data_IF_635454919081
#
_entry.id   IF_635454919081
#
_cell.length_a   1.000
_cell.length_b   1.000
_cell.length_c   1.000
_cell.angle_alpha   90.00
_cell.angle_beta   90.00
_cell.angle_gamma   90.00
#
_symmetry.space_group_name_H-M   'P 1'
#
loop_
_entity.id
_entity.type
_entity.pdbx_description
1 polymer ?
#
# COMPACT_ATOMS: atom_id res chain seq x y z
N UNK A 1 -52.97 -36.34 19.56
CA UNK A 1 -53.52 -34.70 19.87
C UNK A 1 -52.74 -34.01 19.33
N UNK A 2 -52.75 -33.41 18.14
CA UNK A 2 -53.75 -31.80 17.92
C UNK A 2 -53.39 -30.80 18.61
N UNK A 3 -53.41 -29.31 18.32
CA UNK A 3 -53.10 -29.24 17.39
C UNK A 3 -52.08 -27.72 17.02
N UNK A 4 -51.56 -27.50 15.64
CA UNK A 4 -52.06 -26.10 14.64
C UNK A 4 -51.85 -24.50 16.12
N UNK A 5 -51.30 -23.82 15.80
CA UNK A 5 -51.19 -23.26 14.35
C UNK A 5 -50.18 -21.41 14.71
N UNK A 6 -49.98 -20.72 14.03
CA UNK A 6 -49.83 -20.84 12.18
C UNK A 6 -48.76 -19.99 12.01
N UNK A 7 -48.95 -19.90 10.48
CA UNK A 7 -47.90 -18.92 9.80
C UNK A 7 -48.14 -17.40 10.06
N UNK A 8 -47.00 -16.53 9.13
CA UNK A 8 -47.00 -16.42 7.74
C UNK A 8 -46.24 -15.11 7.96
N UNK A 9 -46.04 -14.54 6.65
CA UNK A 9 -45.28 -13.62 5.80
C UNK A 9 -43.53 -12.86 6.08
N UNK A 10 -42.46 -12.89 5.48
CA UNK A 10 -42.67 -12.92 3.64
C UNK A 10 -42.21 -11.22 3.32
N UNK A 11 -41.05 -11.21 2.91
CA UNK A 11 -40.76 -10.40 2.00
C UNK A 11 -38.87 -10.36 2.03
N UNK A 12 -38.17 -10.44 1.13
CA UNK A 12 -38.28 -10.52 -0.53
C UNK A 12 -37.27 -9.02 -0.68
N UNK A 13 -36.16 -9.57 -0.87
CA UNK A 13 -35.30 -7.96 -1.55
C UNK A 13 -33.66 -8.74 -1.49
N UNK A 14 -33.34 -9.85 -2.79
CA UNK A 14 -32.13 -9.39 -3.15
C UNK A 14 -32.03 -7.73 -3.96
N UNK A 15 -30.61 -7.45 -3.66
CA UNK A 15 -30.52 -6.14 -4.55
C UNK A 15 -29.03 -6.50 -4.34
N UNK A 16 -28.78 -7.00 -5.76
CA UNK A 16 -27.38 -6.78 -6.29
C UNK A 16 -27.58 -5.28 -7.13
N UNK A 17 -26.72 -4.15 -6.17
CA UNK A 17 -26.55 -3.01 -7.05
C UNK A 17 -24.91 -2.87 -8.06
N UNK A 18 -25.16 -3.37 -9.12
CA UNK A 18 -24.17 -2.88 -10.32
C UNK A 18 -24.28 -1.53 -10.32
N UNK A 19 -23.15 -0.33 -9.55
CA UNK A 19 -22.88 0.97 -9.94
C UNK A 19 -22.25 0.87 -10.95
N UNK A 20 -21.89 1.09 -11.94
CA UNK A 20 -21.38 1.64 -12.83
C UNK A 20 -21.42 3.22 -12.89
N UNK A 21 -20.39 3.72 -12.94
CA UNK A 21 -20.50 5.55 -12.87
C UNK A 21 -20.63 5.38 -14.59
N UNK A 22 -21.36 6.29 -14.89
CA UNK A 22 -21.19 6.88 -16.41
C UNK A 22 -20.90 8.15 -16.11
N UNK A 23 -20.10 7.99 -16.98
CA UNK A 23 -19.54 9.60 -17.79
C UNK A 23 -20.68 10.39 -18.44
N UNK A 24 -20.62 12.09 -18.15
CA UNK A 24 -21.50 12.58 -18.82
C UNK A 24 -21.64 13.69 -18.06
N UNK A 25 -21.40 15.25 -18.24
CA UNK A 25 -21.36 15.92 -19.65
C UNK A 25 -21.58 17.14 -19.28
N UNK A 26 -20.74 18.59 -19.73
CA UNK A 26 -20.81 19.31 -19.87
C UNK A 26 -21.88 20.62 -18.66
N UNK A 27 -21.36 21.57 -17.86
CA UNK A 27 -21.80 23.11 -17.48
C UNK A 27 -20.87 23.88 -17.73
N UNK A 28 -21.03 24.60 -18.56
CA UNK A 28 -20.44 26.07 -19.24
C UNK A 28 -20.35 26.64 -18.21
N UNK A 29 -19.35 27.78 -17.14
CA UNK A 29 -19.13 28.77 -16.86
C UNK A 29 -18.05 29.70 -16.74
N UNK A 30 -17.85 30.13 -17.62
CA UNK A 30 -16.53 31.09 -17.81
C UNK A 30 -16.27 32.13 -16.59
N UNK A 31 -15.48 32.73 -16.52
CA UNK A 31 -14.47 33.63 -15.94
C UNK A 31 -13.79 34.26 -16.01
N UNK A 32 -13.52 35.02 -16.84
CA UNK A 32 -12.04 36.28 -18.02
C UNK A 32 -11.07 36.19 -17.05
N UNK A 33 -10.03 36.79 -17.97
CA UNK A 33 -8.82 37.39 -17.64
C UNK A 33 -8.46 37.90 -17.17
N UNK A 34 -7.62 38.42 -16.10
CA UNK A 34 -6.42 39.56 -15.82
C UNK A 34 -4.64 39.21 -15.92
N UNK A 35 -4.66 39.52 -17.41
CA UNK A 35 -3.32 39.34 -17.64
C UNK A 35 -2.12 40.71 -17.15
N UNK A 36 -1.06 40.45 -16.74
CA UNK A 36 -0.56 41.66 -16.07
C UNK A 36 1.35 41.61 -16.94
N UNK A 37 1.45 42.28 -17.81
CA UNK A 37 2.70 42.07 -18.75
C UNK A 37 3.93 42.84 -18.06
N UNK A 38 4.79 42.15 -18.10
CA UNK A 38 6.54 42.37 -17.59
C UNK A 38 7.47 42.40 -18.71
N UNK A 39 7.71 43.77 -19.38
CA UNK A 39 8.36 43.74 -20.61
C UNK A 39 10.12 42.77 -20.55
N UNK A 40 10.47 42.36 -21.29
CA UNK A 40 12.23 42.22 -21.71
C UNK A 40 12.96 43.58 -21.80
N UNK A 41 14.20 43.65 -21.59
CA UNK A 41 15.46 43.39 -22.71
C UNK A 41 16.41 42.60 -21.97
N UNK A 42 17.18 41.94 -22.83
CA UNK A 42 17.66 41.71 -23.95
C UNK A 42 19.24 42.07 -23.39
N UNK A 43 19.86 40.87 -24.54
CA UNK A 43 21.44 41.13 -24.56
C UNK A 43 21.81 39.82 -24.94
N UNK A 44 22.85 39.66 -25.75
CA UNK A 44 23.85 38.89 -26.93
C UNK A 44 25.02 38.48 -26.64
N UNK A 45 25.09 37.71 -27.18
CA UNK A 45 26.49 36.92 -27.36
C UNK A 45 27.27 36.02 -26.44
N UNK A 46 28.22 34.71 -26.91
CA UNK A 46 28.47 33.92 -27.89
C UNK A 46 29.63 33.37 -27.34
N UNK A 47 29.67 31.91 -28.05
CA UNK A 47 31.62 31.62 -27.73
C UNK A 47 31.01 30.27 -28.04
N UNK A 48 31.86 29.64 -28.85
CA UNK A 48 32.24 28.25 -29.84
C UNK A 48 33.57 28.11 -29.93
N UNK A 49 33.40 26.35 -29.96
CA UNK A 49 34.78 25.27 -30.02
C UNK A 49 35.56 25.11 -28.46
N UNK A 50 35.85 23.61 -28.53
CA UNK A 50 35.74 22.61 -29.45
C UNK A 50 36.44 21.49 -29.07
N UNK A 51 36.26 20.64 -29.59
CA UNK A 51 36.93 18.77 -29.76
C UNK A 51 38.28 18.12 -28.87
N UNK A 52 37.49 17.36 -28.15
CA UNK A 52 38.53 15.95 -28.52
C UNK A 52 39.15 14.89 -27.58
N UNK A 53 38.59 13.65 -28.35
CA UNK A 53 38.98 12.65 -26.76
C UNK A 53 38.31 11.37 -27.19
N UNK A 54 38.07 10.09 -28.27
CA UNK A 54 37.45 9.36 -28.12
C UNK A 54 38.76 8.09 -27.62
N UNK A 55 38.26 7.11 -26.48
CA UNK A 55 38.38 5.82 -26.74
C UNK A 55 37.61 4.78 -25.92
N UNK A 56 37.16 3.70 -26.30
CA UNK A 56 36.08 3.11 -26.30
C UNK A 56 36.36 2.02 -25.05
N UNK A 57 35.16 1.44 -24.39
CA UNK A 57 35.38 0.40 -23.19
C UNK A 57 34.04 0.25 -22.71
N UNK A 58 32.96 -0.83 -22.97
CA UNK A 58 32.75 -1.51 -21.88
C UNK A 58 30.75 -1.01 -21.78
N UNK A 59 30.03 -1.26 -22.13
CA UNK A 59 28.44 -0.96 -21.95
C UNK A 59 28.02 -1.49 -20.59
N UNK A 60 28.07 -1.04 -19.86
CA UNK A 60 26.58 -1.15 -18.83
C UNK A 60 26.09 0.02 -18.85
N UNK A 61 24.43 -0.28 -18.99
CA UNK A 61 23.97 0.54 -19.00
C UNK A 61 22.98 1.41 -17.97
N UNK A 62 23.66 2.26 -17.33
CA UNK A 62 23.54 3.21 -16.03
C UNK A 62 22.45 3.95 -16.84
N UNK A 63 21.37 3.72 -17.09
CA UNK A 63 20.59 4.83 -16.96
C UNK A 63 20.11 5.46 -16.21
N UNK A 64 21.49 6.73 -15.71
CA UNK A 64 20.38 8.20 -15.08
C UNK A 64 19.60 8.62 -16.14
N UNK A 65 18.97 8.32 -15.15
CA UNK A 65 17.11 9.35 -15.10
C UNK A 65 17.53 10.50 -14.69
N UNK A 66 17.65 11.41 -14.94
CA UNK A 66 17.63 12.97 -14.82
C UNK A 66 16.00 13.05 -14.60
N UNK A 67 15.80 13.29 -13.54
CA UNK A 67 14.43 13.37 -12.81
C UNK A 67 13.87 14.72 -13.75
N UNK A 68 13.06 14.38 -14.32
CA UNK A 68 12.28 15.61 -14.72
C UNK A 68 11.87 16.48 -13.89
N UNK A 69 11.81 18.26 -13.77
CA UNK A 69 11.86 18.50 -12.50
C UNK A 69 10.64 19.13 -11.70
N UNK A 70 10.66 18.56 -11.16
CA UNK A 70 9.92 18.78 -9.25
C UNK A 70 10.87 18.39 -7.87
N UNK A 71 10.59 18.89 -7.07
CA UNK A 71 11.12 18.06 -6.01
C UNK A 71 9.82 16.91 -5.25
N UNK A 72 10.56 15.79 -6.32
CA UNK A 72 9.56 14.59 -6.69
C UNK A 72 9.28 14.13 -5.05
N UNK A 73 8.17 13.50 -4.66
CA UNK A 73 7.74 12.30 -4.13
C UNK A 73 8.63 11.09 -4.35
N UNK A 74 9.39 10.61 -3.23
CA UNK A 74 9.65 9.33 -3.63
C UNK A 74 8.82 8.08 -3.62
N UNK A 75 8.82 7.63 -5.37
CA UNK A 75 8.09 6.69 -5.15
C UNK A 75 8.49 4.80 -5.45
N UNK A 76 7.94 3.81 -5.82
CA UNK A 76 8.46 2.83 -5.94
C UNK A 76 8.44 2.61 -7.75
N UNK A 77 9.57 1.78 -7.72
CA UNK A 77 10.30 1.91 -9.06
C UNK A 77 9.66 0.14 -9.40
N UNK A 78 8.29 0.64 -10.08
CA UNK A 78 7.34 -0.50 -10.62
C UNK A 78 8.26 -0.87 -12.39
N UNK A 79 7.67 -1.86 -12.19
CA UNK A 79 7.57 -2.80 -14.14
C UNK A 79 6.42 -2.43 -14.65
N UNK A 80 6.41 -2.51 -16.02
CA UNK A 80 5.56 -2.09 -16.71
C UNK A 80 4.25 -3.21 -16.32
N UNK A 81 4.02 -3.36 -15.21
CA UNK A 81 2.56 -4.19 -14.59
C UNK A 81 1.65 -5.02 -16.10
N UNK A 82 2.56 -5.54 -17.36
CA UNK A 82 1.39 -6.61 -17.98
C UNK A 82 1.15 -7.26 -17.61
N UNK A 83 -0.38 -7.28 -18.10
CA UNK A 83 -1.30 -8.35 -18.26
C UNK A 83 -1.99 -8.68 -19.41
N UNK A 84 -1.80 -9.80 -19.35
CA UNK A 84 -2.53 -10.73 -21.20
C UNK A 84 -3.68 -11.52 -20.66
N UNK A 85 -5.05 -11.13 -20.56
CA UNK A 85 -6.16 -11.93 -20.19
C UNK A 85 -6.87 -12.50 -21.61
N UNK A 86 -7.29 -13.97 -21.50
CA UNK A 86 -8.13 -14.69 -22.58
C UNK A 86 -9.85 -13.48 -22.02
N UNK A 87 -10.47 -12.56 -23.54
CA UNK A 87 -11.80 -12.13 -22.91
C UNK A 87 -12.60 -13.09 -23.84
N UNK A 88 -13.94 -12.85 -24.05
CA UNK A 88 -15.00 -13.00 -25.87
C UNK A 88 -14.08 -11.69 -26.38
N UNK A 89 -14.07 -12.32 -27.69
CA UNK A 89 -13.57 -11.51 -28.80
C UNK A 89 -12.17 -11.36 -28.77
N UNK A 90 -11.40 -11.99 -28.10
CA UNK A 90 -9.61 -11.62 -28.23
C UNK A 90 -8.84 -12.23 -26.76
N UNK A 91 -7.17 -11.55 -27.02
CA UNK A 91 -6.86 -10.91 -25.46
C UNK A 91 -6.87 -9.67 -25.25
N UNK A 92 -7.58 -9.00 -24.08
CA UNK A 92 -7.13 -8.13 -23.10
C UNK A 92 -5.68 -8.09 -23.07
N UNK A 93 -4.78 -6.77 -23.55
CA UNK A 93 -3.47 -6.35 -22.97
C UNK A 93 -3.79 -5.14 -22.06
N UNK A 94 -2.86 -5.26 -20.99
CA UNK A 94 -3.18 -4.23 -20.12
C UNK A 94 -1.93 -3.58 -19.66
N UNK A 95 -1.88 -2.74 -19.42
CA UNK A 95 -0.47 -1.84 -18.64
C UNK A 95 -0.32 -0.88 -18.46
N UNK A 96 0.98 -0.39 -17.35
CA UNK A 96 1.28 0.68 -16.52
C UNK A 96 1.63 1.62 -17.67
N UNK A 97 1.14 2.93 -17.13
CA UNK A 97 1.94 4.20 -17.63
C UNK A 97 2.66 4.53 -16.54
N UNK A 98 4.01 4.48 -16.53
CA UNK A 98 4.91 5.10 -15.53
C UNK A 98 4.81 6.68 -14.89
N UNK A 99 5.57 7.06 -13.56
CA UNK A 99 4.90 8.27 -13.23
C UNK A 99 6.18 9.10 -13.49
N UNK A 100 7.53 8.25 -14.46
CA UNK A 100 8.34 8.46 -15.07
C UNK A 100 8.50 9.37 -16.35
N UNK A 101 7.40 8.51 -16.67
CA UNK A 101 7.23 8.75 -18.11
C UNK A 101 6.09 10.07 -18.63
N UNK A 102 6.48 10.72 -19.81
CA UNK A 102 5.56 11.40 -19.95
C UNK A 102 4.08 11.18 -20.67
N UNK A 103 3.05 11.88 -20.15
CA UNK A 103 1.77 11.33 -20.28
C UNK A 103 1.26 11.40 -21.49
N UNK A 104 1.98 11.93 -22.87
CA UNK A 104 2.14 11.59 -23.85
C UNK A 104 2.67 10.31 -24.66
N UNK A 105 3.37 9.87 -23.89
CA UNK A 105 4.18 8.18 -24.28
C UNK A 105 3.18 7.63 -25.17
N UNK A 106 4.12 6.99 -26.35
CA UNK A 106 3.41 6.36 -27.27
C UNK A 106 3.99 4.54 -26.67
N UNK A 107 2.94 3.93 -27.24
CA UNK A 107 2.96 2.28 -26.71
C UNK A 107 2.91 1.39 -27.64
N UNK A 108 3.99 0.55 -28.40
CA UNK A 108 3.75 -0.41 -29.40
C UNK A 108 3.42 -1.81 -28.81
N UNK A 109 2.48 -2.37 -28.92
CA UNK A 109 1.88 -4.08 -28.18
C UNK A 109 2.51 -5.13 -29.07
N UNK A 110 3.26 -5.61 -28.52
CA UNK A 110 3.61 -6.96 -29.18
C UNK A 110 3.38 -8.92 -28.86
N UNK A 111 2.50 -9.17 -29.62
CA UNK A 111 2.39 -10.40 -29.78
C UNK A 111 3.52 -11.45 -30.42
N UNK A 112 4.38 -12.06 -29.39
CA UNK A 112 5.42 -12.47 -29.61
C UNK A 112 7.01 -11.40 -30.39
N UNK A 113 7.22 -11.70 -31.76
CA UNK A 113 8.06 -10.77 -32.37
C UNK A 113 7.00 -9.54 -32.90
N UNK A 114 5.92 -10.01 -33.07
CA UNK A 114 4.99 -9.12 -34.50
C UNK A 114 4.30 -8.31 -33.18
N UNK A 115 4.41 -6.92 -33.63
CA UNK A 115 3.87 -5.78 -33.82
C UNK A 115 2.25 -5.69 -34.42
N UNK A 116 1.24 -5.18 -32.91
CA UNK A 116 0.31 -5.63 -33.40
C UNK A 116 -0.86 -4.06 -33.78
N UNK A 117 -0.21 -3.41 -33.30
CA UNK A 117 -0.54 -1.56 -33.60
C UNK A 117 0.23 -0.89 -35.03
N UNK A 118 -0.31 -0.38 -35.80
CA UNK A 118 0.21 0.27 -36.86
C UNK A 118 0.66 1.58 -36.45
N UNK A 119 0.64 2.65 -35.41
CA UNK A 119 0.95 3.71 -34.89
C UNK A 119 0.88 3.15 -33.56
N UNK A 120 1.92 4.31 -32.59
CA UNK A 120 2.00 3.91 -31.17
C UNK A 120 0.49 4.08 -30.39
N UNK A 121 0.26 3.60 -29.70
CA UNK A 121 -0.77 3.86 -28.50
C UNK A 121 -0.66 5.47 -27.72
N UNK A 122 -1.46 6.44 -27.50
CA UNK A 122 -0.61 7.93 -27.20
C UNK A 122 -1.99 8.06 -26.07
N UNK A 123 -3.27 7.28 -25.96
CA UNK A 123 -4.53 7.49 -25.19
C UNK A 123 -4.42 6.69 -23.96
N UNK A 124 -4.31 5.39 -24.28
CA UNK A 124 -4.86 4.13 -23.50
C UNK A 124 -3.66 2.96 -23.49
N UNK A 125 -3.51 3.08 -22.22
CA UNK A 125 -2.45 1.47 -21.66
C UNK A 125 -2.95 0.13 -22.03
N UNK A 126 -4.13 -0.13 -23.31
CA UNK A 126 -4.80 -1.51 -23.08
C UNK A 126 -4.57 -1.66 -24.67
N UNK A 127 -4.92 -2.49 -24.94
CA UNK A 127 -5.20 -3.19 -26.66
C UNK A 127 -6.36 -4.88 -26.17
N UNK A 128 -6.87 -4.73 -27.73
CA UNK A 128 -8.00 -5.59 -27.99
C UNK A 128 -7.08 -6.74 -28.73
N UNK A 129 -6.19 -7.98 -29.02
CA UNK A 129 -5.91 -8.48 -29.90
C UNK A 129 -7.19 -9.39 -30.17
N UNK A 130 -8.04 -9.35 -31.35
CA UNK A 130 -8.66 -10.07 -31.62
C UNK A 130 -8.57 -11.44 -32.44
N UNK A 131 -7.11 -11.69 -32.35
CA UNK A 131 -6.48 -12.63 -33.15
C UNK A 131 -6.03 -13.54 -32.10
N UNK A 132 -5.72 -13.28 -30.81
CA UNK A 132 -4.96 -13.62 -29.68
C UNK A 132 -5.42 -14.54 -28.99
N UNK A 133 -4.40 -15.74 -28.21
CA UNK A 133 -5.18 -16.96 -27.98
C UNK A 133 -4.30 -17.56 -26.09
N UNK A 134 -4.61 -18.56 -25.96
CA UNK A 134 -4.01 -18.52 -24.76
C UNK A 134 -2.78 -19.37 -24.58
N UNK A 135 -2.11 -19.44 -25.77
CA UNK A 135 -0.92 -19.91 -26.51
C UNK A 135 0.21 -18.83 -26.38
N UNK A 136 -0.02 -17.26 -26.73
CA UNK A 136 0.69 -16.32 -26.60
C UNK A 136 0.99 -15.66 -25.94
N UNK A 137 1.85 -15.06 -25.89
CA UNK A 137 2.95 -14.27 -24.84
C UNK A 137 2.84 -12.69 -25.45
N UNK A 138 2.78 -11.71 -24.62
CA UNK A 138 2.74 -10.55 -25.05
C UNK A 138 3.60 -9.43 -24.27
N UNK A 139 4.47 -8.28 -25.20
CA UNK A 139 4.86 -7.46 -24.41
C UNK A 139 4.65 -6.27 -24.87
N UNK A 140 5.27 -5.28 -24.25
CA UNK A 140 5.12 -3.88 -24.91
C UNK A 140 6.87 -3.13 -24.83
N UNK A 141 6.40 -1.99 -25.82
CA UNK A 141 7.67 -0.93 -25.92
C UNK A 141 7.01 0.50 -25.75
N UNK A 142 7.51 1.06 -24.98
CA UNK A 142 7.39 2.67 -24.88
C UNK A 142 8.02 3.23 -26.40
N UNK A 143 7.28 4.36 -26.72
CA UNK A 143 7.69 5.21 -27.72
C UNK A 143 8.06 6.43 -27.22
N UNK A 144 9.11 6.99 -26.78
CA UNK A 144 9.63 7.85 -25.87
C UNK A 144 9.93 8.79 -27.21
N UNK A 145 9.64 10.27 -27.65
CA UNK A 145 10.16 11.32 -28.51
C UNK A 145 10.18 10.59 -29.91
N UNK A 146 9.29 9.90 -30.38
CA UNK A 146 9.62 8.95 -31.74
C UNK A 146 10.35 8.34 -31.74
N UNK A 147 11.25 7.56 -30.49
CA UNK A 147 12.20 6.40 -30.77
C UNK A 147 11.49 5.47 -29.59
N UNK A 148 11.30 4.06 -30.21
CA UNK A 148 10.98 2.77 -29.42
C UNK A 148 12.17 2.80 -28.50
N UNK A 149 11.59 2.09 -27.35
CA UNK A 149 12.51 1.62 -26.25
C UNK A 149 12.43 0.45 -26.11
N UNK A 150 13.21 -0.67 -25.33
CA UNK A 150 13.55 -1.60 -24.43
C UNK A 150 12.00 -2.47 -24.18
N UNK A 151 11.88 -3.30 -24.83
CA UNK A 151 10.98 -4.90 -24.38
C UNK A 151 10.54 -4.97 -23.25
N UNK A 152 9.32 -4.56 -22.57
CA UNK A 152 9.20 -5.02 -21.17
C UNK A 152 9.52 -6.39 -21.40
N UNK A 153 8.80 -6.97 -19.55
CA UNK A 153 9.03 -8.29 -19.23
C UNK A 153 7.93 -8.94 -20.20
N UNK A 154 7.63 -10.07 -20.64
CA UNK A 154 7.07 -11.10 -21.61
C UNK A 154 6.26 -11.84 -20.66
N UNK A 155 4.67 -11.99 -20.88
CA UNK A 155 3.39 -12.61 -19.85
C UNK A 155 2.71 -13.39 -21.13
N UNK A 156 2.32 -14.29 -20.19
CA UNK A 156 1.89 -15.50 -20.84
C UNK A 156 -0.01 -14.68 -20.84
N UNK A 157 -0.96 -15.25 -21.35
CA UNK A 157 -2.24 -15.43 -21.04
C UNK A 157 -2.92 -15.80 -20.25
N UNK A 158 -3.71 -15.07 -19.34
CA UNK A 158 -4.55 -15.63 -18.17
C UNK A 158 -5.69 -16.08 -18.95
N UNK A 159 -6.10 -17.44 -18.38
CA UNK A 159 -7.50 -18.00 -19.01
C UNK A 159 -8.45 -17.28 -18.17
N UNK A 160 -8.51 -16.86 -16.72
CA UNK A 160 -9.30 -16.57 -15.91
C UNK A 160 -8.91 -14.61 -15.51
N UNK A 161 -9.91 -14.00 -15.26
CA UNK A 161 -9.62 -12.54 -15.48
C UNK A 161 -9.23 -12.40 -13.67
N UNK A 162 -8.10 -12.84 -13.48
CA UNK A 162 -7.96 -12.99 -11.97
C UNK A 162 -6.78 -13.89 -11.80
N UNK A 163 -5.69 -13.27 -10.85
CA UNK A 163 -4.40 -14.19 -10.95
C UNK A 163 -4.83 -14.74 -9.03
N UNK A 164 -4.78 -16.31 -9.23
CA UNK A 164 -4.69 -17.29 -7.92
C UNK A 164 -3.44 -16.83 -7.28
N UNK A 165 -3.50 -17.04 -5.81
CA UNK A 165 -2.16 -17.17 -5.28
C UNK A 165 -2.19 -17.32 -4.25
N UNK A 166 -2.00 -19.03 -4.25
CA UNK A 166 -2.22 -20.09 -3.41
C UNK A 166 -1.53 -19.61 -1.53
N UNK A 167 -2.26 -19.73 -0.95
CA UNK A 167 -1.91 -19.47 0.29
C UNK A 167 -1.45 -20.62 1.05
N UNK A 168 -0.51 -20.39 2.10
CA UNK A 168 0.28 -21.95 2.59
C UNK A 168 -0.39 -22.14 4.07
N UNK A 169 -1.20 -23.13 4.03
CA UNK A 169 -1.83 -23.62 5.38
C UNK A 169 -0.99 -24.02 6.40
N UNK A 170 0.05 -24.55 5.76
CA UNK A 170 0.85 -25.53 6.93
C UNK A 170 1.08 -24.38 8.24
N UNK A 171 0.58 -24.96 9.35
CA UNK A 171 0.92 -23.95 10.67
C UNK A 171 0.16 -23.58 10.96
N UNK A 172 -1.17 -22.75 10.51
CA UNK A 172 -3.08 -22.05 10.64
C UNK A 172 -3.83 -22.94 9.87
N UNK A 173 -4.67 -22.59 10.64
CA UNK A 173 -6.02 -22.46 10.57
C UNK A 173 -6.56 -21.48 9.87
N UNK A 174 -5.83 -20.46 9.93
CA UNK A 174 -6.38 -18.88 9.30
C UNK A 174 -6.65 -18.58 8.16
N UNK A 175 -7.62 -18.14 7.52
CA UNK A 175 -7.93 -16.79 6.41
C UNK A 175 -7.48 -15.68 6.12
N UNK A 176 -6.96 -15.74 4.92
CA UNK A 176 -6.98 -14.05 5.02
C UNK A 176 -7.98 -13.07 5.43
N UNK A 177 -7.22 -12.49 6.14
CA UNK A 177 -8.45 -11.26 6.79
C UNK A 177 -7.88 -9.77 6.37
N UNK A 178 -6.83 -9.26 6.22
CA UNK A 178 -6.43 -8.10 5.58
C UNK A 178 -5.19 -8.26 4.62
N UNK A 179 -5.08 -7.81 3.77
CA UNK A 179 -4.09 -7.66 2.55
C UNK A 179 -3.29 -6.31 2.73
N UNK A 180 -2.08 -6.19 2.60
CA UNK A 180 -1.02 -4.71 1.95
C UNK A 180 -0.31 -5.29 0.94
N UNK A 181 0.41 -4.43 0.47
CA UNK A 181 0.93 -4.78 -1.18
C UNK A 181 2.32 -3.42 -1.15
N UNK A 182 3.11 -4.30 -1.96
CA UNK A 182 4.48 -3.37 -1.89
C UNK A 182 5.11 -4.35 -2.59
N UNK A 183 6.08 -3.67 -2.68
CA UNK A 183 7.27 -4.21 -3.89
C UNK A 183 8.55 -4.74 -2.82
N UNK A 184 8.29 -6.17 -2.33
CA UNK A 184 9.09 -6.62 -1.32
C UNK A 184 11.08 -7.09 -1.14
N UNK A 185 10.54 -7.45 -2.44
CA UNK A 185 12.38 -7.49 -2.98
C UNK A 185 12.92 -6.73 -4.13
N UNK A 186 12.05 -5.65 -4.26
CA UNK A 186 12.60 -4.83 -5.10
C UNK A 186 13.23 -4.98 -6.65
N UNK A 187 12.39 -6.02 -7.53
CA UNK A 187 11.90 -6.49 -8.29
C UNK A 187 10.96 -5.62 -9.31
N UNK A 188 10.45 -4.65 -8.96
CA UNK A 188 9.49 -3.91 -9.93
C UNK A 188 8.06 -4.46 -9.84
N UNK A 189 8.32 -5.74 -9.06
CA UNK A 189 6.65 -6.34 -9.32
C UNK A 189 6.31 -5.83 -7.16
N UNK A 190 4.70 -6.52 -7.44
CA UNK A 190 4.22 -6.14 -5.95
C UNK A 190 3.89 -7.76 -5.57
N UNK A 191 4.48 -7.52 -4.20
CA UNK A 191 4.85 -9.00 -3.20
C UNK A 191 3.68 -8.29 -2.26
N UNK A 192 2.61 -9.67 -1.73
CA UNK A 192 1.56 -9.62 -0.95
C UNK A 192 2.25 -9.62 0.52
N UNK A 193 2.00 -8.88 1.32
CA UNK A 193 1.70 -9.07 3.09
C UNK A 193 0.22 -9.07 3.40
N UNK A 194 -0.02 -10.32 3.77
CA UNK A 194 -1.29 -10.74 4.65
C UNK A 194 -1.26 -11.40 5.72
N UNK A 195 -2.22 -10.32 6.31
CA UNK A 195 -2.90 -10.46 7.88
C UNK A 195 -3.59 -12.08 8.05
N UNK A 196 -3.30 -12.92 9.15
CA UNK A 196 -4.19 -13.98 9.01
C UNK A 196 -5.21 -13.97 10.56
N UNK A 197 -6.46 -14.29 10.51
CA UNK A 197 -7.37 -13.72 11.40
C UNK A 197 -8.51 -14.97 11.33
N UNK A 198 -9.36 -15.44 12.20
CA UNK A 198 -10.72 -15.83 12.08
C UNK A 198 -11.40 -15.33 13.09
N UNK A 199 -11.02 -14.58 13.66
CA UNK A 199 -11.88 -13.36 15.05
C UNK A 199 -11.16 -12.14 14.31
N UNK A 200 -12.53 -11.59 14.49
CA UNK A 200 -12.89 -10.09 14.75
C UNK A 200 -13.74 -9.30 15.70
N UNK A 201 -12.98 -9.44 16.57
CA UNK A 201 -13.35 -8.84 17.92
C UNK A 201 -13.51 -7.12 17.94
N UNK A 202 -14.24 -6.84 18.33
CA UNK A 202 -14.60 -5.48 18.38
C UNK A 202 -13.99 -4.96 20.00
N UNK A 203 -13.47 -3.86 20.45
CA UNK A 203 -13.10 -3.38 21.52
C UNK A 203 -14.33 -3.40 22.24
N UNK A 204 -15.39 -3.48 22.28
CA UNK A 204 -16.59 -3.38 22.96
C UNK A 204 -16.99 -4.42 23.61
N UNK A 205 -16.51 -6.01 22.82
CA UNK A 205 -16.57 -7.55 23.17
C UNK A 205 -16.05 -7.84 24.24
N UNK A 206 -16.46 -8.93 24.76
CA UNK A 206 -15.79 -9.44 25.73
C UNK A 206 -15.41 -11.09 25.39
N UNK A 207 -14.81 -11.34 24.09
CA UNK A 207 -14.95 -12.41 23.34
C UNK A 207 -13.79 -12.77 23.70
N UNK A 208 -13.51 -14.08 24.35
CA UNK A 208 -11.97 -14.64 24.32
C UNK A 208 -11.37 -14.83 23.03
N UNK A 209 -9.90 -14.13 22.67
CA UNK A 209 -9.60 -14.68 21.62
C UNK A 209 -8.81 -16.26 21.76
N UNK A 210 -9.30 -16.77 20.60
CA UNK A 210 -8.95 -18.47 20.54
C UNK A 210 -7.14 -18.51 19.71
N UNK A 211 -6.74 -17.54 19.17
CA UNK A 211 -5.96 -17.80 18.44
C UNK A 211 -4.65 -16.15 18.26
N UNK A 212 -3.79 -16.14 17.91
CA UNK A 212 -3.16 -14.67 17.50
C UNK A 212 -3.01 -14.33 15.78
N UNK A 213 -2.43 -13.07 15.52
CA UNK A 213 -2.23 -12.92 14.10
C UNK A 213 -1.22 -13.55 14.04
N UNK A 214 -1.11 -13.81 12.16
CA UNK A 214 -0.14 -13.91 11.61
C UNK A 214 0.30 -13.06 10.99
N UNK A 215 1.12 -12.85 9.95
CA UNK A 215 1.30 -11.38 9.42
C UNK A 215 2.77 -12.74 8.37
N UNK A 216 2.23 -12.66 6.77
CA UNK A 216 2.64 -13.54 6.36
C UNK A 216 3.11 -12.93 4.66
N UNK A 217 4.32 -12.67 4.45
CA UNK A 217 4.69 -12.11 3.25
C UNK A 217 4.74 -13.02 2.33
N UNK A 218 4.13 -12.75 1.30
CA UNK A 218 3.62 -14.02 -0.29
C UNK A 218 4.06 -13.10 -1.90
N UNK A 219 4.99 -13.74 -2.55
CA UNK A 219 5.09 -13.90 -3.54
C UNK A 219 4.20 -13.59 -4.72
N UNK A 220 3.68 -12.75 -5.87
CA UNK A 220 2.48 -13.30 -6.57
C UNK A 220 2.53 -14.88 -7.07
N UNK A 221 3.43 -15.56 -7.12
CA UNK A 221 3.37 -16.64 -7.56
C UNK A 221 3.14 -18.14 -5.92
N UNK A 222 2.92 -17.13 -5.14
CA UNK A 222 2.11 -18.06 -3.69
C UNK A 222 3.64 -18.55 -2.97
N UNK A 223 4.42 -18.18 -3.85
CA UNK A 223 5.83 -18.63 -2.34
C UNK A 223 5.06 -17.25 -1.36
N UNK A 224 5.46 -18.69 -0.11
CA UNK A 224 5.64 -17.71 1.15
C UNK A 224 7.08 -17.47 1.73
N UNK A 225 7.42 -15.90 1.29
CA UNK A 225 8.65 -15.42 2.00
C UNK A 225 8.95 -15.36 3.35
N UNK A 226 8.27 -15.29 4.22
CA UNK A 226 8.26 -15.11 5.82
C UNK A 226 6.78 -15.44 6.70
N UNK A 227 6.68 -15.85 7.73
CA UNK A 227 5.80 -15.99 8.74
C UNK A 227 5.54 -15.52 9.83
N UNK A 228 5.74 -14.16 10.48
CA UNK A 228 5.54 -13.87 11.80
C UNK A 228 4.53 -14.10 12.58
N UNK A 229 4.27 -14.58 14.00
CA UNK A 229 3.19 -14.57 15.21
C UNK A 229 3.61 -13.19 16.09
N UNK A 230 2.43 -12.81 15.97
CA UNK A 230 2.60 -11.20 16.61
C UNK A 230 1.95 -11.56 18.05
N UNK A 231 1.68 -12.86 18.28
CA UNK A 231 1.45 -13.30 20.14
C UNK A 231 0.41 -13.07 20.34
N UNK A 232 0.37 -13.55 21.60
CA UNK A 232 -1.08 -12.80 22.42
C UNK A 232 -1.29 -11.30 23.23
N UNK A 233 -0.27 -10.47 23.05
CA UNK A 233 -0.28 -9.22 23.51
C UNK A 233 -0.84 -8.69 22.21
N UNK A 234 -1.45 -8.98 21.28
CA UNK A 234 -2.13 -8.43 20.11
C UNK A 234 -3.19 -8.79 20.22
N UNK A 235 -4.44 -8.35 20.61
CA UNK A 235 -5.83 -9.44 20.55
C UNK A 235 -6.20 -9.06 18.93
N UNK A 236 -6.54 -10.27 18.49
CA UNK A 236 -7.33 -10.12 17.41
C UNK A 236 -8.88 -9.17 17.07
N UNK A 237 -8.84 -8.92 16.05
CA UNK A 237 -9.57 -7.62 15.75
C UNK A 237 -9.30 -6.32 14.92
N UNK A 238 -10.10 -5.83 14.39
CA UNK A 238 -9.67 -4.96 13.32
C UNK A 238 -8.84 -3.54 13.87
N UNK A 239 -9.19 -3.19 15.10
CA UNK A 239 -8.66 -2.26 15.65
C UNK A 239 -7.24 -2.31 16.80
N UNK A 240 -6.77 -3.58 16.69
CA UNK A 240 -5.66 -3.97 17.15
C UNK A 240 -4.00 -4.19 16.98
N UNK A 241 -4.19 -4.74 15.23
CA UNK A 241 -2.86 -4.95 14.52
C UNK A 241 -3.02 -4.15 13.56
N UNK A 242 -3.28 -2.69 13.07
CA UNK A 242 -3.00 -1.91 12.08
C UNK A 242 -1.73 -2.28 11.37
N UNK A 243 -1.33 -2.34 10.29
CA UNK A 243 -0.19 -2.54 9.37
C UNK A 243 -0.21 -1.47 7.83
N UNK A 244 0.95 -1.25 7.51
CA UNK A 244 0.97 -0.76 6.21
C UNK A 244 2.76 -1.81 5.56
N UNK A 245 2.54 -1.52 4.33
CA UNK A 245 3.31 -1.85 3.72
C UNK A 245 4.14 -0.91 2.74
N UNK A 246 5.32 -0.65 2.91
CA UNK A 246 5.54 1.02 2.42
C UNK A 246 7.21 0.75 2.34
N UNK A 247 8.19 1.09 1.38
CA UNK A 247 9.62 1.45 0.86
C UNK A 247 9.68 2.33 2.41
N UNK A 248 9.87 2.72 2.98
CA UNK A 248 9.90 3.70 4.17
C UNK A 248 11.44 4.51 4.29
N UNK A 249 12.63 3.59 3.69
CA UNK A 249 13.57 4.41 4.10
C UNK A 249 14.13 4.47 2.78
N UNK A 250 13.68 4.03 1.37
CA UNK A 250 13.71 4.65 -0.12
C UNK A 250 15.21 3.59 -0.55
N UNK A 251 15.45 2.16 -0.05
CA UNK A 251 15.97 1.46 -0.74
C UNK A 251 15.52 0.85 -1.70
N UNK A 252 14.58 1.19 -1.98
CA UNK A 252 13.39 0.75 -3.10
C UNK A 252 13.15 -1.01 -3.00
N UNK A 253 13.04 -1.09 -1.58
CA UNK A 253 12.22 -2.40 -1.27
C UNK A 253 11.60 -2.31 -0.06
N UNK A 254 10.09 -2.37 -0.20
CA UNK A 254 9.07 -2.02 1.04
C UNK A 254 9.16 -2.96 2.50
N UNK A 255 8.84 -2.21 3.34
CA UNK A 255 9.35 -2.80 4.80
C UNK A 255 7.42 -3.55 5.11
N UNK A 256 7.55 -3.80 6.00
CA UNK A 256 6.43 -4.11 6.71
C UNK A 256 6.16 -3.71 8.34
N UNK A 257 5.32 -2.43 8.48
CA UNK A 257 5.52 -1.90 9.59
C UNK A 257 3.95 -2.05 10.60
N UNK A 258 3.95 -2.63 11.91
CA UNK A 258 2.68 -2.87 12.45
C UNK A 258 3.21 -3.03 13.60
N UNK A 259 1.98 -2.84 14.27
CA UNK A 259 1.85 -2.71 15.94
C UNK A 259 2.37 -4.34 16.35
N UNK A 260 3.13 -4.14 17.52
CA UNK A 260 3.73 -5.23 18.26
C UNK A 260 3.59 -5.41 19.66
N UNK A 261 3.85 -6.62 20.25
CA UNK A 261 3.97 -6.63 21.57
C UNK A 261 5.15 -7.87 22.53
N UNK A 262 5.07 -7.44 23.17
CA UNK A 262 6.00 -8.95 23.68
C UNK A 262 6.18 -10.14 23.85
N UNK A 263 6.41 -11.26 23.56
CA UNK A 263 6.23 -12.54 23.13
C UNK A 263 7.11 -13.59 23.89
N UNK A 264 6.84 -14.84 24.46
CA UNK A 264 8.04 -15.45 24.96
C UNK A 264 9.14 -15.22 24.46
N UNK A 265 10.27 -15.39 24.88
CA UNK A 265 11.72 -14.92 23.88
C UNK A 265 12.24 -13.70 23.53
N UNK A 266 10.97 -12.62 23.57
CA UNK A 266 10.88 -11.20 23.57
C UNK A 266 10.94 -10.63 24.40
N UNK A 267 11.46 -10.37 25.39
CA UNK A 267 11.30 -9.52 26.89
C UNK A 267 11.67 -8.26 26.77
N UNK A 268 11.62 -7.06 26.07
CA UNK A 268 12.41 -6.06 25.35
C UNK A 268 12.15 -4.94 27.02
N UNK A 269 11.70 -5.40 27.72
CA UNK A 269 11.57 -4.28 29.24
C UNK A 269 12.07 -4.96 29.90
N UNK A 270 12.74 -6.08 29.72
CA UNK A 270 13.47 -6.70 31.04
C UNK A 270 12.52 -7.08 32.13
N UNK A 271 10.92 -7.07 32.66
CA UNK A 271 10.55 -7.58 33.94
C UNK A 271 10.15 -9.03 33.79
N UNK A 272 10.81 -9.47 32.83
CA UNK A 272 10.10 -11.20 33.03
C UNK A 272 8.84 -11.45 32.99
N UNK A 273 8.23 -11.00 32.22
CA UNK A 273 6.05 -10.72 31.81
C UNK A 273 6.36 -10.89 30.38
N UNK A 274 5.61 -11.56 29.41
CA UNK A 274 5.54 -11.52 27.94
C UNK A 274 4.33 -12.13 28.08
N UNK A 275 3.14 -12.57 29.22
CA UNK A 275 2.07 -12.60 28.65
C UNK A 275 0.98 -11.50 29.67
N UNK A 276 0.44 -10.23 28.83
CA UNK A 276 -0.18 -9.41 29.92
C UNK A 276 -1.77 -9.71 29.38
N UNK A 277 -2.49 -10.89 29.00
CA UNK A 277 -3.79 -11.15 29.15
C UNK A 277 -4.10 -11.02 30.49
N UNK A 278 -5.84 -10.53 30.26
CA UNK A 278 -6.55 -10.63 32.00
C UNK A 278 -7.27 -12.02 31.81
N UNK A 279 -6.75 -12.65 32.43
CA UNK A 279 -7.57 -13.76 32.68
C UNK A 279 -7.48 -14.98 31.46
N UNK A 280 -7.83 -16.00 31.86
CA UNK A 280 -7.64 -17.39 30.62
C UNK A 280 -8.04 -16.99 29.13
N UNK A 281 -7.01 -16.64 28.63
CA UNK A 281 -7.52 -16.10 27.28
C UNK A 281 -7.25 -14.68 26.71
N UNK A 282 -7.14 -14.16 25.59
CA UNK A 282 -6.88 -12.43 25.49
C UNK A 282 -8.33 -11.84 25.54
N UNK A 283 -9.06 -12.03 27.01
CA UNK A 283 -10.16 -11.02 26.98
C UNK A 283 -9.67 -9.51 26.94
N UNK A 284 -8.76 -9.11 27.43
CA UNK A 284 -8.36 -8.16 27.33
C UNK A 284 -7.03 -7.78 27.49
N UNK A 285 -6.01 -7.09 27.00
CA UNK A 285 -4.62 -6.39 27.16
C UNK A 285 -4.36 -4.88 27.34
N UNK A 286 -4.55 -4.85 28.58
CA UNK A 286 -4.73 -3.11 29.44
C UNK A 286 -3.37 -3.17 30.20
N UNK A 287 -2.06 -3.84 30.24
CA UNK A 287 -1.08 -4.01 31.02
C UNK A 287 0.01 -4.32 30.06
N UNK A 288 0.93 -3.95 30.31
CA UNK A 288 2.50 -4.34 29.86
C UNK A 288 2.59 -2.99 28.47
N UNK A 289 4.25 -3.23 28.39
CA UNK A 289 4.76 -2.56 27.12
C UNK A 289 3.79 -2.47 25.76
N UNK A 290 3.78 -1.44 24.80
CA UNK A 290 3.55 -1.87 23.34
C UNK A 290 4.30 -1.12 22.56
N UNK A 291 4.71 -1.47 21.14
CA UNK A 291 5.50 -1.05 20.73
C UNK A 291 5.06 -1.43 19.00
N UNK A 292 5.33 -0.19 18.39
CA UNK A 292 5.21 -0.79 16.76
C UNK A 292 7.07 -0.85 16.09
N UNK A 293 6.88 -2.01 14.90
CA UNK A 293 8.48 -2.45 14.47
C UNK A 293 8.43 -1.98 12.99
N UNK A 294 9.04 -2.10 12.70
CA UNK A 294 9.42 -2.43 11.11
C UNK A 294 10.13 -3.61 11.07
N UNK A 295 9.32 -4.39 10.42
CA UNK A 295 9.56 -5.74 9.57
C UNK A 295 10.36 -5.67 8.24
N UNK A 296 11.66 -6.37 8.32
CA UNK A 296 12.04 -6.27 6.80
C UNK A 296 11.05 -7.42 5.74
N UNK A 297 10.65 -7.05 4.78
CA UNK A 297 9.77 -7.15 3.37
C UNK A 297 10.51 -8.70 3.27
N UNK A 298 11.06 -8.98 3.26
CA UNK A 298 11.17 -10.90 2.62
C UNK A 298 11.63 -11.56 3.66
N UNK A 299 11.90 -11.26 4.64
CA UNK A 299 12.43 -12.21 6.12
C UNK A 299 11.17 -11.92 7.22
N UNK A 300 10.79 -11.03 7.56
CA UNK A 300 9.82 -10.84 8.35
C UNK A 300 10.57 -10.52 9.93
N UNK A 301 11.99 -10.23 9.73
CA UNK A 301 13.03 -9.79 10.97
C UNK A 301 12.54 -8.19 11.78
N UNK A 302 12.88 -8.27 12.90
CA UNK A 302 12.38 -6.75 13.69
C UNK A 302 14.08 -6.37 13.08
N UNK A 303 13.52 -5.20 11.96
CA UNK A 303 14.81 -4.27 11.79
C UNK A 303 15.01 -2.83 13.04
N UNK A 304 14.37 -2.58 12.83
CA UNK A 304 13.67 -1.42 14.05
C UNK A 304 12.29 -1.46 14.82
N UNK A 305 12.54 -1.09 15.91
CA UNK A 305 11.00 -1.03 16.87
C UNK A 305 11.18 0.08 18.01
N UNK A 306 10.24 0.29 18.13
CA UNK A 306 10.04 1.98 18.88
C UNK A 306 8.84 1.61 20.07
N UNK A 307 8.52 2.37 20.73
CA UNK A 307 7.45 2.25 21.74
C UNK A 307 5.97 3.13 21.20
N UNK A 308 4.98 2.53 21.23
CA UNK A 308 3.68 2.88 21.27
C UNK A 308 3.27 3.66 21.67
N UNK A 309 2.34 4.80 21.22
CA UNK A 309 1.64 5.21 21.32
C UNK A 309 1.34 5.36 22.77
N UNK A 310 1.37 5.84 24.22
CA UNK A 310 1.37 5.09 26.02
C UNK A 310 0.27 4.82 26.00
N UNK A 311 -0.43 4.03 26.55
CA UNK A 311 -1.54 4.03 27.27
C UNK A 311 -2.01 4.99 28.18
N UNK A 312 -1.33 4.66 29.22
CA UNK A 312 -1.32 5.13 30.36
C UNK A 312 -2.65 4.69 31.37
N UNK A 313 -3.21 5.21 31.81
CA UNK A 313 -4.34 4.51 32.44
C UNK A 313 -5.42 4.26 31.76
N UNK A 314 -6.27 2.96 31.45
CA UNK A 314 -7.16 2.82 30.34
C UNK A 314 -8.57 3.66 31.29
N UNK A 315 -8.70 4.05 32.52
CA UNK A 315 -10.04 4.51 32.54
C UNK A 315 -9.86 5.81 32.31
N UNK A 316 -8.90 6.77 32.11
CA UNK A 316 -8.98 7.83 31.79
C UNK A 316 -8.90 7.98 30.17
N UNK A 317 -9.23 7.57 29.22
CA UNK A 317 -9.71 7.37 28.17
C UNK A 317 -11.62 7.05 28.24
N UNK A 318 -12.14 7.31 29.09
CA UNK A 318 -13.66 7.29 29.22
C UNK A 318 -14.78 5.73 29.30
N UNK A 319 -13.93 4.68 29.37
CA UNK A 319 -14.09 3.32 30.13
C UNK A 319 -12.95 2.75 30.14
N UNK A 320 -13.60 1.71 31.21
CA UNK A 320 -12.99 1.02 32.30
C UNK A 320 -12.69 -0.46 31.85
N UNK A 321 -12.83 -0.62 30.48
CA UNK A 321 -13.34 -2.09 29.98
C UNK A 321 -12.20 -2.18 28.57
N UNK A 322 -11.25 -0.74 28.11
CA UNK A 322 -10.24 -0.95 26.89
C UNK A 322 -10.56 -0.58 25.19
N UNK A 323 -12.01 0.01 25.67
CA UNK A 323 -12.92 -0.27 24.47
C UNK A 323 -12.18 1.21 23.51
N UNK A 324 -12.23 2.37 24.09
CA UNK A 324 -12.05 4.02 23.79
C UNK A 324 -9.98 3.75 23.44
N UNK A 325 -9.44 2.87 24.59
CA UNK A 325 -8.22 2.70 24.68
C UNK A 325 -7.29 2.29 24.10
N UNK A 326 -7.98 1.10 23.29
CA UNK A 326 -7.39 0.20 21.82
C UNK A 326 -7.78 0.29 20.43
N UNK A 327 -7.86 1.68 20.16
CA UNK A 327 -8.11 2.41 19.07
C UNK A 327 -7.19 2.49 18.27
N UNK A 328 -6.48 1.95 17.72
CA UNK A 328 -5.29 1.73 16.75
C UNK A 328 -5.50 1.93 14.95
N UNK A 329 -4.94 3.30 14.67
CA UNK A 329 -4.98 3.20 13.73
C UNK A 329 -3.77 3.17 12.56
N UNK A 330 -2.69 3.11 11.36
CA UNK A 330 -1.82 3.64 10.79
C UNK A 330 -1.96 4.04 9.47
N UNK A 331 -0.96 4.79 9.12
CA UNK A 331 -0.94 5.18 7.70
C UNK A 331 0.40 5.42 7.68
N UNK A 332 0.75 5.68 6.00
CA UNK A 332 2.00 6.73 5.39
C UNK A 332 1.81 7.90 4.94
N UNK A 333 2.38 8.97 4.66
CA UNK A 333 2.29 10.17 4.19
C UNK A 333 3.69 10.78 4.14
N UNK A 334 3.75 11.82 3.58
CA UNK A 334 4.95 12.77 2.75
C UNK A 334 4.74 13.40 3.66
N UNK A 335 5.26 13.78 4.90
CA UNK A 335 4.81 15.05 5.35
C UNK A 335 5.86 16.41 5.48
N UNK A 336 6.95 15.88 4.91
CA UNK A 336 7.74 16.52 4.60
C UNK A 336 7.55 17.05 2.60
N UNK A 337 7.06 16.70 2.48
CA UNK A 337 6.78 16.52 0.71
C UNK A 337 7.70 15.60 -0.16
N UNK A 338 8.83 14.89 0.41
CA UNK A 338 9.82 14.40 -0.15
C UNK A 338 9.98 12.73 -0.27
N UNK A 339 9.76 12.35 1.01
CA UNK A 339 9.82 10.77 1.83
C UNK A 339 8.65 10.37 2.59
N UNK A 340 8.59 9.32 2.83
CA UNK A 340 7.08 8.79 3.04
C UNK A 340 7.54 8.91 4.67
N UNK A 341 6.90 8.93 5.75
CA UNK A 341 6.59 8.91 7.40
C UNK A 341 5.76 8.02 7.36
N UNK A 342 5.76 7.15 8.40
CA UNK A 342 4.50 6.10 9.42
C UNK A 342 4.01 7.17 10.11
N UNK A 343 2.60 6.99 10.41
CA UNK A 343 1.67 7.94 11.22
C UNK A 343 1.24 6.89 11.92
N UNK A 344 1.18 6.64 13.64
CA UNK A 344 0.79 5.80 14.04
C UNK A 344 -0.31 6.88 14.90
N UNK A 345 -1.42 6.03 15.36
CA UNK A 345 -2.62 6.82 16.04
C UNK A 345 -3.27 6.04 17.25
N UNK A 346 -3.68 6.82 18.38
CA UNK A 346 -4.39 5.85 19.24
C UNK A 346 -5.56 6.45 19.61
N UNK A 347 -7.07 6.31 20.13
CA UNK A 347 -8.05 6.98 20.21
C UNK A 347 -8.43 7.31 19.25
N UNK A 348 -10.05 7.31 19.44
CA UNK A 348 -10.80 8.67 18.22
C UNK A 348 -12.55 8.98 18.93
N UNK A 349 -13.09 8.23 19.83
CA UNK A 349 -13.67 9.14 20.31
C UNK A 349 -13.89 9.99 21.82
N UNK A 350 -12.69 9.84 22.52
CA UNK A 350 -12.32 11.08 23.40
C UNK A 350 -11.24 11.19 23.20
N UNK A 351 -10.26 10.95 23.59
CA UNK A 351 -8.56 10.93 23.33
C UNK A 351 -8.04 10.65 21.84
N UNK A 352 -7.73 11.63 21.41
CA UNK A 352 -6.69 11.04 19.81
C UNK A 352 -5.61 11.22 20.25
N UNK A 353 -4.59 10.64 19.59
CA UNK A 353 -3.07 10.76 19.65
C UNK A 353 -2.57 10.47 18.11
N UNK A 354 -2.06 11.15 17.68
CA UNK A 354 -1.00 10.52 16.81
C UNK A 354 0.10 11.28 16.56
N UNK A 355 1.01 10.21 16.00
CA UNK A 355 2.74 10.52 15.81
C UNK A 355 2.92 10.36 14.10
N UNK A 356 4.19 11.00 13.99
CA UNK A 356 5.21 10.91 12.86
C UNK A 356 6.31 10.14 13.01
N UNK A 357 6.10 9.34 12.30
CA UNK A 357 7.56 8.46 12.44
C UNK A 357 8.57 7.98 10.96
N UNK A 358 9.72 8.83 10.92
CA UNK A 358 10.66 8.80 9.76
C UNK A 358 11.73 6.93 10.45
N UNK A 359 11.62 6.42 9.58
CA UNK A 359 12.74 5.17 9.48
C UNK A 359 13.36 5.63 8.56
N UNK A 360 15.14 5.42 8.81
CA UNK A 360 15.85 6.19 7.93
C UNK A 360 17.27 5.41 8.30
N UNK A 361 18.26 5.11 7.45
CA UNK A 361 19.56 4.40 7.76
C UNK A 361 19.51 3.42 8.92
N UNK A 362 18.74 2.44 8.81
CA UNK A 362 18.39 1.56 9.87
C UNK A 362 17.54 2.24 11.59
N UNK A 363 17.24 3.40 10.85
CA UNK A 363 16.58 4.07 12.61
C UNK A 363 15.26 4.62 12.68
N UNK A 364 14.68 4.34 13.08
CA UNK A 364 13.41 4.93 13.74
C UNK A 364 13.05 6.55 14.82
N UNK A 365 12.98 7.53 14.04
CA UNK A 365 13.04 8.47 14.51
C UNK A 365 11.52 9.23 14.40
N UNK A 366 11.27 9.87 15.76
CA UNK A 366 9.85 10.65 15.91
C UNK A 366 10.30 12.26 15.24
N UNK A 367 9.19 12.61 14.55
CA UNK A 367 9.15 13.60 13.85
C UNK A 367 8.17 14.47 14.92
N UNK A 368 7.31 14.04 14.83
CA UNK A 368 6.48 15.36 16.05
C UNK A 368 5.30 14.25 16.38
N UNK A 369 4.82 14.79 17.65
CA UNK A 369 3.56 13.92 18.38
C UNK A 369 2.24 15.36 18.52
N UNK A 370 1.41 14.60 18.32
CA UNK A 370 -0.10 15.53 18.65
C UNK A 370 -0.96 15.11 18.83
N UNK A 371 -1.87 15.63 20.23
CA UNK A 371 -2.41 15.57 20.87
C UNK A 371 -4.06 16.01 20.84
N UNK A 372 -5.48 15.55 20.80
CA UNK A 372 -6.41 16.25 21.46
C UNK A 372 -7.18 15.49 22.45
N UNK A 373 -7.96 16.13 23.33
CA UNK A 373 -9.47 15.73 23.86
C UNK A 373 -10.40 16.01 23.33
N UNK A 374 -11.39 15.20 23.32
CA UNK A 374 -12.75 15.58 22.39
C UNK A 374 -13.39 14.63 21.38
N UNK A 375 -12.62 14.33 21.22
CA UNK A 375 -12.49 13.40 20.28
C UNK A 375 -12.35 13.41 18.82
N UNK A 376 -12.82 13.41 17.73
CA UNK A 376 -12.83 13.73 16.33
C UNK A 376 -12.09 13.06 15.03
N UNK A 377 -11.92 11.60 15.57
CA UNK A 377 -11.46 10.26 14.65
C UNK A 377 -12.54 9.99 14.10
N UNK A 378 -12.23 8.92 13.49
CA UNK A 378 -13.19 8.43 12.42
C UNK A 378 -12.66 6.77 12.63
N UNK A 379 -13.32 5.56 11.99
CA UNK A 379 -13.24 4.13 11.63
C UNK A 379 -11.90 4.23 10.62
N UNK A 380 -11.43 5.00 9.77
CA UNK A 380 -10.57 5.11 8.81
C UNK A 380 -9.33 6.37 8.95
N UNK A 381 -8.62 6.91 8.56
CA UNK A 381 -8.11 8.35 8.79
C UNK A 381 -7.47 8.25 6.70
N UNK A 382 -7.19 9.06 6.51
CA UNK A 382 -6.37 9.48 5.37
C UNK A 382 -5.18 10.52 5.52
N UNK A 383 -4.23 10.30 4.09
CA UNK A 383 -3.13 11.13 3.93
C UNK A 383 -3.07 11.63 2.69
N UNK A 384 -3.02 13.23 2.60
CA UNK A 384 -2.98 13.70 1.06
C UNK A 384 -2.85 15.35 1.69
N UNK A 385 -1.88 15.99 0.44
CA UNK A 385 -2.24 17.47 0.51
C UNK A 385 -3.39 17.75 -0.09
N UNK A 386 -3.67 18.65 1.16
CA UNK A 386 -5.19 19.27 0.82
C UNK A 386 -4.95 21.05 0.99
N UNK A 387 -3.94 21.57 1.36
CA UNK A 387 -3.79 22.82 1.45
C UNK A 387 -2.87 23.64 0.27
N UNK A 388 -2.12 22.41 -0.53
CA UNK A 388 -1.22 22.64 -1.81
C UNK A 388 0.33 23.08 -1.59
N UNK A 389 0.79 22.76 -0.08
CA UNK A 389 1.91 23.18 0.03
C UNK A 389 3.02 22.20 -0.43
N UNK A 390 2.50 21.00 -0.72
CA UNK A 390 3.76 19.78 -0.99
C UNK A 390 3.66 18.73 -0.53
N UNK A 391 3.00 19.01 1.11
CA UNK A 391 3.11 17.98 2.16
C UNK A 391 1.93 17.28 2.38
N UNK A 392 1.50 16.18 3.09
CA UNK A 392 0.65 15.37 3.31
C UNK A 392 0.06 15.28 4.66
N UNK A 393 -1.49 16.15 4.85
CA UNK A 393 -1.95 16.54 6.16
C UNK A 393 -2.40 15.01 6.54
N UNK A 394 -2.92 15.24 7.70
CA UNK A 394 -3.62 14.03 8.02
C UNK A 394 -5.54 14.14 8.06
N UNK A 395 -6.03 13.50 7.65
CA UNK A 395 -7.59 13.32 7.84
C UNK A 395 -8.18 12.43 8.30
#
# INVERSE_FOLDING_TARGET
MAGAGGASGGAGGTTAGTGGITSGGDGQGGISTAGIGGENPGGAAGGSAGNGGGSAGEGGAAGGSTRCGGAGRLMENLGRGLVAVKVEGGVYVGFRLLANEPLDTGFNVYRGDTRLNDAPLTGATNYLDPEGTLSDRYSVRAVVNGVEQAPSESVSVLDRNYIEIPLDMTGTTQGANHVGVGDLDGDGEFDYVVRRANQDIDPSQSTVADNTFKLEGYRRNGERLFRVDLGWNIRQGVWYAPFVVYDLDGDGKAEVITKIGETPGNDWNGDGVTDYRSGSGARTILTGPEYFAVLDGTTGEILARADWIPRGDPNSWGDDYGNRSERHLMTVAYVDGERPSVIILRGTYTKLFAEAWNYRDGTLSRVWQWYRTGGGGFHNLRAGDIDGDGKDEII
#
